data_IF_521031420460
#
_entry.id   IF_521031420460
#
_cell.length_a   1.000
_cell.length_b   1.000
_cell.length_c   1.000
_cell.angle_alpha   90.00
_cell.angle_beta   90.00
_cell.angle_gamma   90.00
#
_symmetry.space_group_name_H-M   'P 1'
#
loop_
_entity.id
_entity.type
_entity.pdbx_description
1 polymer ?
#
# COMPACT_ATOMS: atom_id res chain seq x y z
N UNK A 1 5.67 22.22 3.84
CA UNK A 1 6.82 21.39 3.85
C UNK A 1 6.97 20.27 2.74
N UNK A 2 6.33 19.26 3.21
CA UNK A 2 6.27 17.98 2.45
C UNK A 2 6.09 18.48 1.43
N UNK A 3 5.02 19.15 0.69
CA UNK A 3 4.25 19.53 -0.68
C UNK A 3 4.99 19.85 -1.15
N UNK A 4 6.17 21.06 -1.03
CA UNK A 4 6.74 21.45 -1.50
C UNK A 4 8.03 20.90 -2.30
N UNK A 5 8.38 19.97 -1.03
CA UNK A 5 9.11 18.82 -1.08
C UNK A 5 9.21 17.46 -2.01
N UNK A 6 8.02 17.53 -2.65
CA UNK A 6 7.73 16.48 -3.93
C UNK A 6 7.00 16.82 -4.99
N UNK A 7 7.54 18.45 -5.26
CA UNK A 7 7.40 19.13 -6.56
C UNK A 7 8.74 18.64 -6.84
N UNK A 8 8.87 18.56 -8.16
CA UNK A 8 10.34 18.58 -9.16
C UNK A 8 11.42 19.46 -8.65
N UNK A 9 11.22 20.97 -8.74
CA UNK A 9 11.93 21.67 -7.98
C UNK A 9 12.09 21.99 -6.71
N UNK A 10 11.29 21.51 -5.69
CA UNK A 10 11.56 21.02 -4.24
C UNK A 10 12.44 19.78 -4.70
N UNK A 11 12.03 18.81 -4.61
CA UNK A 11 13.05 17.58 -5.34
C UNK A 11 14.95 18.00 -5.31
N UNK A 12 14.61 18.98 -6.21
CA UNK A 12 16.14 19.62 -6.93
C UNK A 12 16.75 20.09 -5.93
N UNK A 13 16.17 21.26 -5.39
CA UNK A 13 16.89 22.31 -4.28
C UNK A 13 16.87 21.57 -3.22
N UNK A 14 16.38 20.64 -2.65
CA UNK A 14 16.76 19.47 -1.84
C UNK A 14 17.99 18.48 -1.36
N UNK A 15 18.05 17.76 -3.00
CA UNK A 15 19.08 17.18 -3.22
C UNK A 15 20.35 18.00 -3.45
N UNK A 16 20.32 19.23 -4.25
CA UNK A 16 21.64 20.48 -4.40
C UNK A 16 22.20 20.88 -3.13
N UNK A 17 21.45 20.33 -2.01
CA UNK A 17 21.73 21.20 -0.56
C UNK A 17 22.13 20.22 0.37
N UNK A 18 21.95 18.34 -0.28
CA UNK A 18 22.18 17.85 0.36
C UNK A 18 23.57 16.88 0.26
N UNK A 19 24.14 16.31 1.37
CA UNK A 19 25.50 15.78 1.46
C UNK A 19 24.91 14.29 0.65
N UNK A 20 24.17 13.86 0.04
CA UNK A 20 23.75 12.63 -0.66
C UNK A 20 23.97 13.10 -2.21
N UNK A 21 23.74 14.14 -2.93
CA UNK A 21 23.87 14.82 -4.46
C UNK A 21 25.03 14.09 -4.93
N UNK A 22 26.20 13.66 -4.31
CA UNK A 22 27.48 12.90 -4.94
C UNK A 22 26.36 11.75 -5.17
N UNK A 23 26.19 11.00 -4.22
CA UNK A 23 25.93 9.60 -4.66
C UNK A 23 24.35 9.20 -5.74
N UNK A 24 23.66 10.45 -5.36
CA UNK A 24 22.49 10.45 -6.46
C UNK A 24 22.48 10.46 -7.94
N UNK A 25 23.59 11.82 -8.24
CA UNK A 25 23.81 11.77 -9.43
C UNK A 25 24.80 10.36 -9.72
N UNK A 26 25.45 9.70 -9.01
CA UNK A 26 26.28 8.40 -9.39
C UNK A 26 25.54 7.34 -9.56
N UNK A 27 24.87 6.89 -8.78
CA UNK A 27 23.36 6.33 -9.37
C UNK A 27 22.54 6.75 -10.18
N UNK A 28 21.61 7.86 -10.40
CA UNK A 28 20.98 8.11 -11.18
C UNK A 28 21.66 9.01 -12.36
N UNK A 29 22.73 8.93 -12.20
CA UNK A 29 23.11 10.02 -13.77
C UNK A 29 22.77 11.45 -13.42
N UNK A 30 21.91 11.96 -13.13
CA UNK A 30 21.47 13.44 -12.69
C UNK A 30 20.61 13.56 -11.77
N UNK A 31 20.43 14.49 -11.06
CA UNK A 31 19.25 15.24 -10.09
C UNK A 31 18.22 15.16 -10.52
N UNK A 32 18.14 15.40 -11.48
CA UNK A 32 16.64 15.64 -12.07
C UNK A 32 16.29 14.14 -12.55
N UNK A 33 16.78 13.04 -13.34
CA UNK A 33 16.80 12.03 -13.22
C UNK A 33 16.14 11.18 -11.97
N UNK A 34 16.32 11.44 -10.79
CA UNK A 34 16.30 10.82 -9.73
C UNK A 34 14.68 11.71 -9.23
N UNK A 35 14.74 13.12 -9.26
CA UNK A 35 13.43 13.77 -9.18
C UNK A 35 12.39 13.30 -9.68
N UNK A 36 12.18 13.25 -11.40
CA UNK A 36 11.43 12.24 -12.21
C UNK A 36 10.94 11.04 -11.35
N UNK A 37 12.03 9.70 -10.95
CA UNK A 37 11.85 8.43 -10.79
C UNK A 37 11.08 8.79 -9.06
N UNK A 38 11.37 9.93 -8.27
CA UNK A 38 10.95 9.93 -7.05
C UNK A 38 9.61 10.23 -7.50
N UNK A 39 9.31 11.08 -8.12
CA UNK A 39 7.84 11.46 -8.38
C UNK A 39 7.18 11.02 -9.04
N UNK A 40 7.76 9.71 -9.89
CA UNK A 40 6.95 8.97 -10.32
C UNK A 40 6.76 7.57 -9.44
N UNK A 41 7.94 6.96 -8.16
CA UNK A 41 7.44 6.25 -7.32
C UNK A 41 6.25 6.82 -6.64
N UNK A 42 6.25 7.94 -6.56
CA UNK A 42 5.27 8.41 -5.18
C UNK A 42 3.88 7.90 -6.07
N UNK A 43 3.37 8.45 -7.60
CA UNK A 43 2.16 8.45 -8.16
C UNK A 43 2.01 6.49 -8.47
N UNK A 44 3.07 6.07 -8.41
CA UNK A 44 3.18 4.21 -8.34
C UNK A 44 2.75 4.05 -7.00
N UNK A 45 2.79 4.28 -6.30
CA UNK A 45 2.72 4.08 -4.32
C UNK A 45 0.49 4.55 -4.27
N UNK A 46 0.86 5.31 -5.01
CA UNK A 46 -0.74 5.77 -4.62
C UNK A 46 -1.64 4.85 -5.48
N UNK A 47 -1.29 4.67 -6.55
CA UNK A 47 -2.08 3.47 -7.41
C UNK A 47 -1.93 2.53 -7.01
N UNK A 48 -1.10 1.64 -6.78
CA UNK A 48 -0.88 0.26 -6.02
C UNK A 48 -1.76 0.20 -4.74
N UNK A 49 -1.51 1.34 -3.96
CA UNK A 49 -2.19 1.60 -3.09
C UNK A 49 -3.86 1.38 -3.08
N UNK A 50 -4.58 2.10 -3.55
CA UNK A 50 -5.77 2.03 -4.65
C UNK A 50 -6.03 0.33 -5.06
N UNK A 51 -5.21 0.09 -5.87
CA UNK A 51 -5.62 -1.04 -6.30
C UNK A 51 -5.51 -2.61 -5.12
N UNK A 52 -4.37 -2.15 -4.09
CA UNK A 52 -5.07 -2.89 -2.77
C UNK A 52 -6.12 -2.85 -2.26
N UNK A 53 -6.41 -1.71 -2.39
CA UNK A 53 -7.93 -1.91 -1.95
C UNK A 53 -9.21 -1.99 -2.51
N UNK A 54 -8.95 -2.31 -3.96
CA UNK A 54 -9.86 -2.92 -4.55
C UNK A 54 -9.42 -4.12 -4.50
N UNK A 55 -8.60 -5.11 -4.22
CA UNK A 55 -8.23 -6.01 -3.99
C UNK A 55 -9.16 -6.65 -2.59
N UNK A 56 -8.86 -5.78 -1.62
CA UNK A 56 -9.72 -6.32 -0.03
C UNK A 56 -11.00 -6.19 -0.18
N UNK A 57 -11.56 -5.50 -1.04
CA UNK A 57 -13.36 -4.99 -1.10
C UNK A 57 -13.63 -6.52 -2.09
N UNK A 58 -12.94 -7.13 -2.86
CA UNK A 58 -13.15 -8.25 -3.78
C UNK A 58 -12.89 -9.20 -3.11
N UNK A 59 -11.74 -9.54 -2.22
CA UNK A 59 -11.95 -10.72 -1.36
C UNK A 59 -13.07 -10.60 -0.16
N UNK A 60 -13.01 -8.95 0.47
CA UNK A 60 -14.36 -9.01 1.88
C UNK A 60 -15.65 -9.78 0.86
N UNK A 61 -15.99 -9.15 -0.43
CA UNK A 61 -17.55 -9.97 -1.18
C UNK A 61 -17.47 -11.55 -1.38
N UNK A 62 -16.06 -11.70 -1.48
CA UNK A 62 -15.91 -13.10 -2.24
C UNK A 62 -15.79 -14.37 -1.69
N UNK A 63 -15.11 -13.91 -0.38
CA UNK A 63 -14.96 -14.68 0.43
C UNK A 63 -15.35 -14.78 2.01
N UNK A 64 -15.54 -13.27 2.49
CA UNK A 64 -16.93 -13.32 3.27
C UNK A 64 -17.75 -13.30 3.61
N UNK A 65 -18.67 -13.08 2.08
CA UNK A 65 -20.15 -12.89 2.07
C UNK A 65 -20.43 -11.69 2.92
N UNK A 66 -19.82 -10.76 2.97
CA UNK A 66 -19.90 -9.73 3.56
C UNK A 66 -21.05 -8.84 3.20
N UNK A 67 -21.86 -8.20 3.66
CA UNK A 67 -22.56 -7.05 3.74
C UNK A 67 -22.19 -5.79 2.63
N UNK A 68 -22.73 -5.09 1.55
CA UNK A 68 -21.88 -4.40 0.83
C UNK A 68 -21.30 -3.39 1.59
N UNK A 69 -21.99 -2.31 2.65
CA UNK A 69 -21.77 -1.67 3.33
C UNK A 69 -20.75 -2.28 4.53
N UNK A 70 -20.65 -3.30 5.11
CA UNK A 70 -19.18 -3.80 5.81
C UNK A 70 -18.17 -3.56 5.04
N UNK A 71 -18.11 -4.16 3.81
CA UNK A 71 -17.00 -4.32 2.57
C UNK A 71 -16.40 -2.77 2.11
N UNK A 72 -17.48 -1.85 2.20
CA UNK A 72 -16.56 -0.36 1.93
C UNK A 72 -16.28 -0.14 3.14
N UNK A 73 -16.62 -0.45 4.52
CA UNK A 73 -15.93 -0.03 5.41
C UNK A 73 -14.24 -0.40 5.22
N UNK A 74 -14.67 -1.87 5.30
CA UNK A 74 -12.71 -2.07 4.86
C UNK A 74 -11.86 -1.56 3.91
N UNK A 75 -12.79 -1.87 2.59
CA UNK A 75 -11.74 -0.88 1.74
C UNK A 75 -11.78 0.59 1.55
N UNK A 76 -12.58 1.07 2.66
CA UNK A 76 -11.91 2.68 3.33
C UNK A 76 -10.85 2.73 4.16
N UNK A 77 -10.61 1.90 5.34
CA UNK A 77 -9.83 1.35 6.03
C UNK A 77 -7.98 1.29 5.14
N UNK A 78 -8.26 0.26 4.18
CA UNK A 78 -7.18 -0.14 3.89
C UNK A 78 -6.50 1.10 3.02
N UNK A 79 -7.56 2.05 2.28
CA UNK A 79 -7.17 2.82 1.28
C UNK A 79 -6.75 4.12 2.51
N UNK A 80 -7.11 4.46 3.40
CA UNK A 80 -6.58 5.43 4.68
C UNK A 80 -5.72 4.99 5.08
N UNK A 81 -5.15 3.71 5.72
CA UNK A 81 -4.60 3.15 6.68
C UNK A 81 -3.16 2.73 5.82
N UNK A 82 -2.73 2.25 4.73
CA UNK A 82 -1.71 1.74 4.31
C UNK A 82 -1.90 0.05 4.41
N UNK A 83 -3.00 -0.12 5.06
CA UNK A 83 -3.06 -1.36 5.75
C UNK A 83 -2.36 -2.69 5.26
N UNK A 84 -1.53 -3.06 5.16
CA UNK A 84 -0.47 -4.49 4.35
C UNK A 84 -1.59 -5.44 3.94
N UNK A 85 -2.46 -6.22 2.84
CA UNK A 85 -2.94 -7.15 2.53
C UNK A 85 -2.14 -8.15 3.08
N UNK A 86 -1.06 -8.50 3.56
CA UNK A 86 -0.60 -9.27 3.99
C UNK A 86 -0.75 -9.88 5.29
N UNK A 87 -1.12 -8.84 6.13
CA UNK A 87 -2.57 -9.33 7.58
C UNK A 87 -3.58 -9.59 7.49
N UNK A 88 -3.99 -8.97 5.93
CA UNK A 88 -5.43 -9.17 5.38
C UNK A 88 -5.88 -11.00 5.42
N UNK A 89 -4.24 -11.61 4.40
CA UNK A 89 -4.14 -13.16 4.53
C UNK A 89 -3.56 -14.09 5.94
N UNK A 90 -2.95 -13.40 6.59
CA UNK A 90 -2.94 -14.14 8.24
C UNK A 90 -4.45 -14.05 8.93
N UNK A 91 -5.09 -13.04 8.36
CA UNK A 91 -6.51 -13.15 9.11
C UNK A 91 -7.52 -14.25 8.88
N UNK A 92 -7.20 -14.47 7.06
CA UNK A 92 -7.78 -15.28 6.26
C UNK A 92 -7.01 -16.79 6.50
N UNK A 93 -5.91 -16.98 6.94
CA UNK A 93 -5.51 -18.18 7.28
C UNK A 93 -6.18 -18.64 8.85
N UNK A 94 -6.33 -17.49 9.65
CA UNK A 94 -7.03 -17.88 10.86
C UNK A 94 -8.31 -18.33 10.84
N UNK A 95 -8.94 -17.55 9.79
CA UNK A 95 -10.38 -18.31 9.57
C UNK A 95 -11.03 -19.67 9.43
N UNK A 96 -9.93 -19.56 8.23
CA UNK A 96 -9.83 -20.95 7.74
C UNK A 96 -9.54 -22.32 9.09
N UNK A 97 -8.56 -22.07 9.84
CA UNK A 97 -8.13 -23.32 10.96
C UNK A 97 -9.55 -22.38 11.89
N UNK A 98 -10.15 -21.78 12.22
CA UNK A 98 -11.42 -21.64 13.22
C UNK A 98 -12.32 -22.43 12.83
N UNK A 99 -12.95 -22.75 11.43
CA UNK A 99 -13.91 -23.19 10.71
C UNK A 99 -13.92 -24.94 10.88
N UNK A 100 -12.31 -25.44 10.61
CA UNK A 100 -12.07 -26.60 10.69
C UNK A 100 -12.02 -27.30 11.78
N UNK A 101 -11.58 -26.49 12.49
CA UNK A 101 -12.05 -26.77 14.26
C UNK A 101 -13.34 -27.10 14.62
N UNK A 102 -13.82 -25.87 14.22
CA UNK A 102 -15.95 -26.26 15.07
C UNK A 102 -16.44 -27.13 13.82
N UNK A 103 -15.79 -28.18 12.67
CA UNK A 103 -16.86 -29.14 12.11
C UNK A 103 -15.88 -30.45 12.62
N UNK A 104 -14.76 -30.46 12.93
CA UNK A 104 -14.53 -31.89 14.45
C UNK A 104 -15.23 -31.59 15.36
N UNK A 105 -15.20 -30.35 15.93
CA UNK A 105 -16.07 -30.48 17.16
C UNK A 105 -17.74 -31.10 17.26
N UNK A 106 -18.42 -31.11 16.25
CA UNK A 106 -19.55 -31.48 15.88
C UNK A 106 -19.95 -32.83 15.21
N UNK A 107 -18.85 -33.76 15.01
CA UNK A 107 -19.08 -34.89 14.33
C UNK A 107 -18.14 -36.22 15.74
N UNK A 108 -18.26 -35.67 16.49
CA UNK A 108 -17.87 -36.68 17.75
C UNK A 108 -18.05 -36.01 18.73
#
# INVERSE_FOLDING_TARGET
YATYVLRYDGIIDYVQHSSYEGLIRSVYGSVGTFAEFTIFSWYFMVVAHVLEACLVITWCRNLFSLSWMGTAKWGFLVLLTGFASSKTRQLLAWRKLCTTTKKKTKEG
#
